data_IF_334967187816
#
_entry.id   IF_334967187816
#
_cell.length_a   1.000
_cell.length_b   1.000
_cell.length_c   1.000
_cell.angle_alpha   90.00
_cell.angle_beta   90.00
_cell.angle_gamma   90.00
#
_symmetry.space_group_name_H-M   'P 1'
#
loop_
_entity.id
_entity.type
_entity.pdbx_description
1 polymer ?
#
# COMPACT_ATOMS: atom_id res chain seq x y z
N UNK A 1 63.27 -16.40 69.91
CA UNK A 1 63.81 -15.02 69.25
C UNK A 1 63.31 -14.18 68.03
N UNK A 2 62.36 -13.40 67.73
CA UNK A 2 61.35 -12.81 67.04
C UNK A 2 62.18 -12.89 65.16
N UNK A 3 60.97 -13.62 64.60
CA UNK A 3 60.61 -13.02 62.82
C UNK A 3 60.05 -11.68 62.70
N UNK A 4 60.60 -11.22 62.06
CA UNK A 4 59.38 -9.88 61.92
C UNK A 4 58.41 -10.45 60.24
N UNK A 5 57.05 -10.19 60.16
CA UNK A 5 56.03 -10.34 59.31
C UNK A 5 56.57 -8.52 58.51
N UNK A 6 57.08 -8.77 57.61
CA UNK A 6 56.97 -7.58 56.68
C UNK A 6 55.35 -7.73 55.56
N UNK A 7 54.78 -6.69 55.89
CA UNK A 7 53.06 -7.05 55.39
C UNK A 7 53.24 -6.10 53.96
N UNK A 8 53.31 -6.99 53.00
CA UNK A 8 53.31 -6.20 51.76
C UNK A 8 52.01 -6.50 51.28
N UNK A 9 51.02 -5.58 51.09
CA UNK A 9 49.70 -5.03 50.77
C UNK A 9 49.84 -5.23 49.15
N UNK A 10 48.77 -6.59 48.88
CA UNK A 10 48.27 -7.05 47.10
C UNK A 10 47.73 -4.97 46.31
N UNK A 11 48.78 -4.51 46.19
CA UNK A 11 48.10 -3.49 44.80
C UNK A 11 47.28 -4.65 43.94
N UNK A 12 45.80 -4.80 44.26
CA UNK A 12 45.17 -5.87 43.01
C UNK A 12 44.20 -5.22 43.12
N UNK A 13 43.84 -4.47 43.95
CA UNK A 13 41.99 -3.96 44.02
C UNK A 13 41.38 -2.48 43.27
N UNK A 14 42.58 -1.95 42.50
CA UNK A 14 42.12 -1.01 41.40
C UNK A 14 41.65 -1.08 40.03
N UNK A 15 41.89 -2.29 39.73
CA UNK A 15 41.93 -2.73 37.96
C UNK A 15 40.53 -3.51 37.86
N UNK A 16 39.39 -4.11 38.56
CA UNK A 16 38.30 -4.82 38.77
C UNK A 16 37.05 -3.61 38.11
N UNK A 17 37.42 -2.61 39.22
CA UNK A 17 36.01 -1.53 39.18
C UNK A 17 35.83 -1.26 37.62
N UNK A 18 36.27 -1.24 36.95
CA UNK A 18 36.36 -0.18 35.39
C UNK A 18 35.74 -0.88 34.27
N UNK A 19 35.90 -2.07 34.74
CA UNK A 19 36.12 -3.20 33.41
C UNK A 19 34.04 -3.88 33.74
N UNK A 20 33.69 -3.58 34.63
CA UNK A 20 32.23 -3.96 34.74
C UNK A 20 31.50 -2.99 34.30
N UNK A 21 31.98 -1.60 34.33
CA UNK A 21 31.05 -0.67 34.14
C UNK A 21 30.90 -0.66 32.26
N UNK A 22 32.22 -1.39 31.96
CA UNK A 22 31.77 -0.90 30.41
C UNK A 22 31.34 -2.40 29.30
N UNK A 23 31.02 -3.34 30.24
CA UNK A 23 30.15 -4.41 30.34
C UNK A 23 28.80 -4.80 30.12
N UNK A 24 28.20 -4.08 30.53
CA UNK A 24 26.85 -3.91 31.16
C UNK A 24 25.62 -3.33 30.16
N UNK A 25 26.17 -2.28 29.17
CA UNK A 25 25.58 -1.86 28.51
C UNK A 25 25.37 -2.35 26.80
N UNK A 26 24.10 -2.84 26.33
CA UNK A 26 23.34 -3.25 25.50
C UNK A 26 23.72 -4.25 24.68
N UNK A 27 23.47 -5.33 25.11
CA UNK A 27 22.60 -6.69 24.49
C UNK A 27 20.76 -6.72 24.77
N UNK A 28 20.38 -5.30 24.27
CA UNK A 28 18.72 -5.38 24.41
C UNK A 28 18.66 -6.47 23.20
N UNK A 29 17.81 -7.82 23.50
CA UNK A 29 17.75 -8.43 21.78
C UNK A 29 16.42 -7.22 21.02
N UNK A 30 16.76 -6.65 20.01
CA UNK A 30 16.05 -6.21 19.01
C UNK A 30 15.01 -6.66 19.24
N UNK A 31 13.83 -6.51 19.71
CA UNK A 31 12.61 -7.16 19.28
C UNK A 31 12.10 -6.21 17.83
N UNK A 32 12.53 -6.83 16.87
CA UNK A 32 12.02 -5.97 15.93
C UNK A 32 10.62 -6.48 15.59
N UNK A 33 9.47 -5.45 16.32
CA UNK A 33 8.05 -5.61 15.90
C UNK A 33 7.93 -5.71 14.28
N UNK A 34 7.85 -6.46 13.69
CA UNK A 34 7.38 -6.90 12.42
C UNK A 34 6.29 -5.63 11.94
N UNK A 35 6.51 -4.37 11.80
CA UNK A 35 5.98 -3.45 11.01
C UNK A 35 4.80 -4.17 10.58
N UNK A 36 3.24 -4.00 10.68
CA UNK A 36 2.65 -4.75 9.51
C UNK A 36 2.48 -4.00 8.09
N UNK A 37 2.99 -5.34 7.62
CA UNK A 37 3.38 -4.98 6.15
C UNK A 37 1.87 -4.43 5.22
N UNK A 38 1.71 -3.54 5.94
CA UNK A 38 0.28 -2.67 5.22
C UNK A 38 0.55 -1.43 4.93
N UNK A 39 0.70 -0.82 3.98
CA UNK A 39 0.58 0.43 3.98
C UNK A 39 0.16 1.92 4.59
N UNK A 40 0.50 2.93 5.40
CA UNK A 40 -0.01 3.92 6.16
C UNK A 40 -0.83 4.19 5.03
N UNK A 41 -1.11 4.97 4.06
CA UNK A 41 -2.25 4.78 3.11
C UNK A 41 -3.57 4.25 2.63
N UNK A 42 -3.38 3.08 2.84
CA UNK A 42 -4.68 1.90 3.57
C UNK A 42 -5.34 1.69 4.65
N UNK A 43 -4.56 2.07 5.83
CA UNK A 43 -5.26 2.55 7.20
C UNK A 43 -5.42 4.12 7.40
N UNK A 44 -5.05 5.10 7.09
CA UNK A 44 -5.58 6.35 7.02
C UNK A 44 -6.68 6.49 5.94
N UNK A 45 -6.19 6.69 4.41
CA UNK A 45 -7.05 6.70 3.30
C UNK A 45 -7.82 6.02 2.76
N UNK A 46 -7.45 4.65 2.71
CA UNK A 46 -8.47 3.77 2.50
C UNK A 46 -9.41 3.34 3.83
N UNK A 47 -9.12 3.57 4.95
CA UNK A 47 -9.29 3.20 6.15
C UNK A 47 -10.09 1.76 6.23
N UNK A 48 -8.96 0.53 5.78
CA UNK A 48 -8.53 -0.39 6.06
C UNK A 48 -7.81 -0.85 7.00
N UNK A 49 -7.88 -1.42 8.24
CA UNK A 49 -7.25 -2.05 9.67
C UNK A 49 -6.81 -3.32 8.96
N UNK A 50 -8.28 -4.33 8.75
CA UNK A 50 -7.99 -5.51 8.66
C UNK A 50 -8.39 -6.23 7.22
N UNK A 51 -9.89 -5.54 7.05
CA UNK A 51 -10.58 -6.07 5.44
C UNK A 51 -11.59 -5.87 5.35
N UNK A 52 -11.97 -5.57 4.12
CA UNK A 52 -12.95 -4.68 3.29
C UNK A 52 -13.83 -5.67 2.27
N UNK A 53 -15.04 -5.36 2.17
CA UNK A 53 -15.96 -6.29 0.76
C UNK A 53 -16.05 -5.33 0.13
N UNK A 54 -15.95 -5.79 -1.32
CA UNK A 54 -15.99 -4.80 -2.63
C UNK A 54 -16.61 -5.92 -3.57
N UNK A 55 -17.44 -4.66 -4.58
CA UNK A 55 -18.13 -5.39 -5.42
C UNK A 55 -17.54 -6.03 -6.12
N UNK A 56 -18.28 -7.75 -6.41
CA UNK A 56 -17.26 -8.75 -7.36
C UNK A 56 -17.74 -8.33 -8.82
N UNK A 57 -18.86 -8.49 -8.81
CA UNK A 57 -19.71 -8.90 -10.00
C UNK A 57 -21.21 -7.31 -9.98
N UNK A 58 -21.99 -7.00 -10.95
CA UNK A 58 -23.27 -6.50 -10.90
C UNK A 58 -24.24 -7.38 -10.52
N UNK A 59 -24.50 -8.23 -9.77
CA UNK A 59 -25.14 -9.32 -9.16
C UNK A 59 -25.10 -9.06 -7.93
N UNK A 60 -24.25 -8.20 -7.69
CA UNK A 60 -24.41 -7.79 -5.95
C UNK A 60 -23.23 -8.23 -4.86
N UNK A 61 -22.66 -9.81 -5.46
CA UNK A 61 -21.96 -10.47 -5.23
C UNK A 61 -20.63 -9.49 -4.73
N UNK A 62 -20.13 -10.16 -3.34
CA UNK A 62 -18.71 -9.14 -2.88
C UNK A 62 -17.48 -10.10 -2.45
N UNK A 63 -16.29 -9.33 -2.58
CA UNK A 63 -15.08 -10.02 -2.23
C UNK A 63 -14.76 -9.50 -1.35
N UNK A 64 -14.02 -10.29 -0.18
CA UNK A 64 -12.91 -9.99 0.61
C UNK A 64 -11.75 -9.67 0.61
N UNK A 65 -10.70 -8.36 0.75
CA UNK A 65 -9.68 -8.31 0.61
C UNK A 65 -9.42 -7.38 2.25
N UNK A 66 -7.45 -7.68 2.21
CA UNK A 66 -7.30 -7.62 3.49
C UNK A 66 -6.38 -5.87 3.36
N UNK A 67 -6.42 -5.74 4.36
CA UNK A 67 -5.45 -4.37 4.58
C UNK A 67 -3.97 -4.69 3.14
N UNK A 68 -3.42 -5.54 3.67
CA UNK A 68 -2.16 -6.46 2.77
C UNK A 68 -2.44 -6.71 1.18
N UNK A 69 -3.62 -6.89 1.06
CA UNK A 69 -3.84 -7.19 -0.34
C UNK A 69 -4.17 -5.57 -0.96
N UNK A 70 -4.71 -4.68 -0.51
CA UNK A 70 -4.56 -2.99 -1.31
C UNK A 70 -3.45 -2.51 -0.88
N UNK A 71 -2.56 -2.62 -0.21
CA UNK A 71 -1.24 -2.56 -0.14
C UNK A 71 -0.43 -3.18 -1.22
N UNK A 72 -0.55 -4.18 -1.61
CA UNK A 72 -0.73 -4.97 -2.94
C UNK A 72 -0.59 -4.52 -4.00
N UNK A 73 -1.87 -4.15 -4.12
CA UNK A 73 -3.02 -3.45 -5.51
C UNK A 73 -2.26 -2.04 -5.33
N UNK A 74 -2.15 -0.89 -3.91
CA UNK A 74 -1.09 0.07 -4.39
C UNK A 74 0.25 0.02 -4.75
N UNK A 75 0.80 -0.59 -4.75
CA UNK A 75 2.24 -1.05 -5.22
C UNK A 75 2.18 -1.05 -6.36
N UNK A 76 1.56 -2.43 -7.15
CA UNK A 76 0.87 -2.76 -8.44
C UNK A 76 0.60 -1.08 -9.21
N UNK A 77 -0.29 -0.53 -8.78
CA UNK A 77 -0.68 0.77 -9.15
C UNK A 77 0.32 1.59 -9.56
N UNK A 78 1.21 2.39 -8.29
CA UNK A 78 2.28 3.21 -8.28
C UNK A 78 3.33 2.80 -9.40
N UNK A 79 3.88 0.99 -9.42
CA UNK A 79 4.39 0.89 -10.39
C UNK A 79 4.27 1.11 -12.00
N UNK A 80 2.77 0.61 -12.00
CA UNK A 80 2.59 0.46 -13.42
C UNK A 80 1.73 1.36 -13.98
N UNK A 81 0.40 2.20 -13.57
CA UNK A 81 -0.50 2.79 -13.73
C UNK A 81 -0.30 4.65 -13.18
N UNK A 82 0.56 4.78 -12.48
CA UNK A 82 0.58 6.05 -11.84
C UNK A 82 1.17 6.86 -12.50
N UNK A 83 1.91 6.89 -13.47
CA UNK A 83 2.11 8.10 -14.72
C UNK A 83 1.06 8.90 -15.55
N UNK A 84 -0.06 7.87 -15.81
CA UNK A 84 -1.16 8.61 -16.24
C UNK A 84 -2.57 8.53 -15.02
N UNK A 85 -2.40 8.13 -13.94
CA UNK A 85 -3.39 7.94 -13.11
C UNK A 85 -2.98 8.81 -11.48
N UNK A 86 -2.45 9.48 -11.56
CA UNK A 86 -2.10 10.01 -9.96
C UNK A 86 -3.20 10.91 -9.46
N UNK A 87 -3.08 9.92 -8.21
CA UNK A 87 -4.28 10.43 -7.62
C UNK A 87 -5.82 10.01 -8.26
N UNK A 88 -5.95 8.94 -9.29
CA UNK A 88 -7.51 8.97 -9.72
C UNK A 88 -7.52 9.52 -11.27
N UNK A 89 -6.27 10.41 -11.31
CA UNK A 89 -6.55 11.17 -12.44
C UNK A 89 -6.70 10.35 -13.63
N UNK A 90 -6.86 11.11 -15.03
CA UNK A 90 -6.12 10.60 -16.24
C UNK A 90 -5.57 11.54 -16.83
N UNK A 91 -4.25 11.97 -16.55
CA UNK A 91 -3.49 12.70 -17.14
C UNK A 91 -3.64 12.82 -18.90
N UNK A 92 -3.62 12.17 -19.89
CA UNK A 92 -4.41 11.87 -21.24
C UNK A 92 -5.85 12.71 -21.70
N UNK A 93 -6.31 12.00 -20.79
CA UNK A 93 -7.47 12.01 -20.75
C UNK A 93 -8.87 12.75 -19.67
N UNK A 94 -8.45 13.85 -19.33
CA UNK A 94 -8.96 14.51 -17.92
C UNK A 94 -10.41 14.22 -17.86
N UNK A 95 -11.32 14.27 -18.97
CA UNK A 95 -12.67 13.72 -18.91
C UNK A 95 -13.14 12.56 -18.33
N UNK A 96 -12.36 11.46 -18.43
CA UNK A 96 -12.31 10.11 -18.23
C UNK A 96 -11.54 10.05 -16.90
N UNK A 97 -11.54 10.37 -15.49
CA UNK A 97 -10.95 9.71 -14.48
C UNK A 97 -11.00 8.52 -13.63
N UNK A 98 -9.93 7.80 -12.95
CA UNK A 98 -10.52 7.02 -11.98
C UNK A 98 -11.57 7.53 -10.73
N UNK A 99 -12.67 7.89 -10.80
CA UNK A 99 -13.42 8.56 -9.95
C UNK A 99 -14.46 7.76 -10.01
N UNK A 100 -15.20 7.14 -8.88
CA UNK A 100 -16.42 6.60 -8.58
C UNK A 100 -17.33 6.64 -9.63
N UNK A 101 -17.62 7.95 -9.73
CA UNK A 101 -18.56 8.26 -10.86
C UNK A 101 -17.98 7.83 -12.08
N UNK A 102 -17.12 7.90 -12.57
CA UNK A 102 -16.66 8.13 -14.16
C UNK A 102 -16.82 6.60 -13.96
N UNK A 103 -16.13 5.45 -13.14
CA UNK A 103 -16.09 4.71 -13.30
C UNK A 103 -17.44 3.43 -13.52
N UNK A 104 -18.59 4.21 -12.86
CA UNK A 104 -20.02 4.23 -13.01
C UNK A 104 -20.47 4.21 -13.85
N UNK A 105 -20.12 5.26 -14.99
CA UNK A 105 -20.83 5.99 -15.92
C UNK A 105 -20.24 5.18 -17.18
N UNK A 106 -18.94 4.90 -17.31
CA UNK A 106 -18.30 3.77 -18.69
C UNK A 106 -19.98 2.83 -18.74
N UNK A 107 -19.24 2.25 -19.95
CA UNK A 107 -20.21 1.16 -20.73
C UNK A 107 -19.19 0.01 -20.79
N UNK A 108 -19.51 -0.88 -20.60
CA UNK A 108 -20.07 -1.27 -19.30
C UNK A 108 -19.56 -0.92 -18.06
N UNK A 109 -20.42 -0.48 -16.96
CA UNK A 109 -20.03 0.25 -15.62
C UNK A 109 -18.47 -0.84 -15.37
N UNK A 110 -17.55 0.31 -14.84
CA UNK A 110 -16.37 -0.23 -14.28
C UNK A 110 -16.16 -0.22 -12.36
N UNK A 111 -17.24 -0.44 -12.35
CA UNK A 111 -17.24 -0.24 -10.52
C UNK A 111 -17.33 -1.65 -9.78
N UNK A 112 -16.99 -2.66 -10.30
CA UNK A 112 -16.47 -3.93 -10.08
C UNK A 112 -15.11 -4.61 -10.70
N UNK A 113 -14.63 -5.32 -9.12
CA UNK A 113 -13.95 -6.02 -9.33
C UNK A 113 -13.33 -7.03 -10.85
N UNK A 114 -14.78 -7.35 -10.96
CA UNK A 114 -15.06 -8.65 -11.89
C UNK A 114 -14.43 -6.90 -13.63
N UNK A 115 -15.33 -6.15 -13.47
CA UNK A 115 -15.24 -5.17 -14.81
C UNK A 115 -14.03 -4.27 -15.22
N UNK A 116 -12.90 -4.29 -13.63
CA UNK A 116 -11.95 -3.43 -13.73
C UNK A 116 -10.87 -4.34 -14.26
N UNK A 117 -10.68 -5.53 -13.93
CA UNK A 117 -9.97 -6.84 -14.31
C UNK A 117 -10.18 -6.77 -15.92
N UNK A 118 -11.54 -6.94 -16.29
CA UNK A 118 -12.11 -7.24 -17.82
C UNK A 118 -11.32 -6.53 -18.81
N UNK A 119 -11.66 -4.98 -17.58
CA UNK A 119 -11.05 -3.78 -18.39
C UNK A 119 -9.32 -3.43 -18.74
N UNK A 120 -8.61 -3.95 -17.84
CA UNK A 120 -7.80 -4.09 -17.77
C UNK A 120 -6.87 -5.21 -19.23
N UNK A 121 -7.44 -5.80 -19.46
CA UNK A 121 -6.96 -7.14 -20.20
C UNK A 121 -7.22 -6.50 -21.70
N UNK A 122 -8.43 -5.83 -21.69
CA UNK A 122 -8.79 -5.18 -23.18
C UNK A 122 -9.39 -4.16 -22.19
N UNK A 123 -8.69 -3.08 -22.57
CA UNK A 123 -9.52 -1.52 -22.49
C UNK A 123 -10.33 -1.41 -23.92
N UNK A 124 -11.26 -1.06 -23.28
CA UNK A 124 -12.14 0.06 -23.92
C UNK A 124 -12.60 1.36 -23.92
N UNK A 125 -12.69 1.89 -25.24
CA UNK A 125 -13.59 3.32 -24.93
C UNK A 125 -14.43 3.49 -23.84
N UNK A 126 -14.80 4.42 -23.72
CA UNK A 126 -15.71 5.04 -22.37
C UNK A 126 -17.29 4.95 -22.68
N UNK A 127 -17.77 4.61 -23.80
CA UNK A 127 -18.94 3.96 -24.24
C UNK A 127 -18.63 2.27 -24.91
N UNK A 128 -17.73 1.75 -25.01
CA UNK A 128 -17.44 0.30 -24.76
C UNK A 128 -17.60 -0.03 -26.37
N UNK A 129 -17.47 1.06 -27.14
CA UNK A 129 -17.59 0.65 -28.86
C UNK A 129 -16.30 0.18 -29.19
N UNK A 130 -15.09 0.62 -28.84
CA UNK A 130 -13.71 0.13 -29.80
C UNK A 130 -12.56 -0.40 -28.63
N UNK A 131 -11.41 -0.55 -28.57
CA UNK A 131 -10.76 -0.98 -28.06
C UNK A 131 -9.92 0.18 -28.19
N UNK A 132 -9.61 0.63 -27.14
CA UNK A 132 -8.54 1.96 -26.28
C UNK A 132 -7.25 0.99 -26.21
N UNK A 133 -6.42 1.79 -27.34
CA UNK A 133 -4.60 1.80 -26.87
C UNK A 133 -4.09 2.94 -26.15
N UNK A 134 -5.08 3.72 -25.84
CA UNK A 134 -4.27 5.06 -24.67
C UNK A 134 -4.27 4.86 -23.25
N UNK A 135 -5.05 3.53 -22.98
CA UNK A 135 -5.10 3.01 -21.72
C UNK A 135 -3.37 1.55 -21.48
N UNK A 136 -3.09 1.35 -20.74
CA UNK A 136 -2.19 0.12 -20.97
C UNK A 136 -3.20 -1.35 -20.58
N UNK A 137 -2.92 -1.77 -21.82
CA UNK A 137 -3.24 -3.34 -21.17
C UNK A 137 -2.15 -4.72 -21.04
N UNK A 138 -2.85 -4.86 -20.45
CA UNK A 138 -2.32 -5.96 -19.00
C UNK A 138 -2.16 -7.13 -18.92
N UNK A 139 -1.35 -8.13 -19.73
CA UNK A 139 -1.45 -9.67 -20.13
C UNK A 139 -1.39 -10.17 -18.92
N UNK A 140 -1.99 -11.84 -19.33
CA UNK A 140 -1.47 -12.66 -18.36
C UNK A 140 -0.36 -12.84 -17.71
N UNK A 141 0.54 -12.95 -18.82
CA UNK A 141 2.11 -13.41 -18.47
C UNK A 141 3.03 -12.12 -17.36
N UNK A 142 1.89 -10.84 -17.40
CA UNK A 142 2.47 -9.48 -16.76
C UNK A 142 2.12 -9.60 -15.57
N UNK A 143 1.30 -9.52 -15.63
CA UNK A 143 0.10 -9.61 -14.17
C UNK A 143 -0.76 -10.80 -13.68
N UNK A 144 -0.67 -11.55 -12.66
CA UNK A 144 -1.93 -12.69 -12.43
C UNK A 144 -3.00 -12.41 -12.49
N UNK A 145 -4.17 -12.62 -12.23
CA UNK A 145 -5.44 -12.66 -11.92
C UNK A 145 -5.99 -11.89 -10.51
N UNK A 146 -4.96 -12.79 -9.66
CA UNK A 146 -5.00 -12.37 -7.91
C UNK A 146 -4.25 -10.82 -8.09
N UNK A 147 -3.00 -10.57 -8.75
CA UNK A 147 -2.55 -9.48 -9.01
C UNK A 147 -3.56 -8.31 -9.67
N UNK A 148 -3.95 -8.69 -10.91
CA UNK A 148 -4.85 -7.89 -11.22
C UNK A 148 -6.13 -7.34 -10.23
N UNK A 149 -6.91 -8.57 -9.90
CA UNK A 149 -7.88 -8.55 -8.65
C UNK A 149 -7.18 -7.17 -7.16
N UNK A 150 -6.01 -7.59 -6.55
CA UNK A 150 -5.42 -6.51 -5.76
C UNK A 150 -5.50 -4.95 -6.76
N UNK A 151 -4.83 -4.81 -7.50
CA UNK A 151 -5.10 -3.30 -7.84
C UNK A 151 -6.62 -3.20 -8.24
N UNK A 152 -7.47 -4.02 -9.08
CA UNK A 152 -8.56 -3.63 -9.14
C UNK A 152 -9.25 -3.36 -7.20
N UNK A 153 -9.33 -3.85 -6.66
CA UNK A 153 -9.81 -3.58 -5.27
C UNK A 153 -9.17 -2.33 -4.78
N UNK A 154 -7.92 -1.76 -5.17
CA UNK A 154 -6.92 -0.88 -4.66
C UNK A 154 -7.96 0.68 -5.17
N UNK A 155 -7.88 0.58 -6.36
CA UNK A 155 -8.90 1.51 -7.44
C UNK A 155 -9.95 1.75 -6.61
N UNK A 156 -10.65 0.46 -6.53
CA UNK A 156 -12.01 0.85 -6.22
C UNK A 156 -12.36 1.57 -4.77
N UNK A 157 -11.85 0.85 -3.82
CA UNK A 157 -11.49 1.35 -2.54
C UNK A 157 -10.92 2.82 -2.52
N UNK A 158 -10.07 3.14 -3.13
CA UNK A 158 -9.78 4.56 -3.39
C UNK A 158 -10.75 5.47 -3.99
N UNK A 159 -11.31 5.18 -5.08
CA UNK A 159 -12.45 5.98 -6.09
C UNK A 159 -13.70 5.89 -4.85
N UNK A 160 -13.65 4.99 -3.81
CA UNK A 160 -14.85 4.96 -3.22
C UNK A 160 -15.21 5.82 -1.80
N UNK A 161 -13.53 6.07 -1.27
CA UNK A 161 -13.49 6.89 0.18
C UNK A 161 -11.98 7.62 0.27
N UNK A 162 -11.16 7.65 -0.69
CA UNK A 162 -9.84 8.05 -0.45
C UNK A 162 -10.10 9.44 -0.95
N UNK A 163 -9.70 10.40 -0.32
CA UNK A 163 -9.92 11.77 -0.48
C UNK A 163 -9.24 12.69 -1.37
N UNK A 164 -9.61 13.25 -1.88
CA UNK A 164 -9.02 13.90 -3.35
C UNK A 164 -9.20 12.56 -4.80
N UNK A 165 -9.82 11.64 -4.55
CA UNK A 165 -9.31 10.31 -5.47
C UNK A 165 -9.85 10.96 -6.60
N UNK A 166 -9.29 11.42 -8.22
CA UNK A 166 -10.48 11.32 -8.95
C UNK A 166 -11.40 12.51 -9.07
N UNK A 167 -10.68 13.56 -8.14
CA UNK A 167 -11.15 14.70 -8.76
C UNK A 167 -10.11 16.16 -9.48
N UNK A 168 -10.30 16.56 -10.17
CA UNK A 168 -9.43 18.08 -10.53
C UNK A 168 -9.79 19.25 -9.95
N UNK A 169 -10.62 19.77 -9.03
CA UNK A 169 -10.96 20.62 -8.35
C UNK A 169 -11.24 20.35 -6.93
N UNK A 170 -10.11 21.12 -5.93
CA UNK A 170 -10.54 21.22 -4.36
C UNK A 170 -11.59 21.76 -4.33
N UNK A 171 -12.08 21.90 -3.30
CA UNK A 171 -13.59 22.73 -2.75
C UNK A 171 -12.92 23.99 -2.63
N UNK A 172 -11.41 24.22 -1.81
CA UNK A 172 -11.02 25.22 -1.16
C UNK A 172 -10.11 25.56 -2.39
N UNK A 173 -9.39 25.42 -3.50
CA UNK A 173 -8.85 25.86 -4.59
C UNK A 173 -9.58 26.42 -5.59
N UNK A 174 -9.97 27.73 -5.06
CA UNK A 174 -10.17 29.31 -5.76
C UNK A 174 -9.87 30.23 -4.59
N UNK A 175 -9.20 31.12 -5.30
CA UNK A 175 -9.59 31.59 -7.37
C UNK A 175 -8.48 31.62 -7.83
#
# INVERSE_FOLDING_TARGET
MHQPHSRLRPVVWLCSGLLFLLLGWAIAPATALAASGVDNYVIQYLKVTDTVELPLNDRGETKTFTAADLTRGKRLFEENCKNCHVGGSTLPNPLVSLSLKDLKGATPPRDTIASLVAFQRSPMSYDGSEESYSCRRVSEDWLTTKQLETLAAFILRAAAVAPGWGVESFPDSVP
#
